data_IF_110860527162
#
_entry.id   IF_110860527162
#
_cell.length_a   1.000
_cell.length_b   1.000
_cell.length_c   1.000
_cell.angle_alpha   90.00
_cell.angle_beta   90.00
_cell.angle_gamma   90.00
#
_symmetry.space_group_name_H-M   'P 1'
#
loop_
_entity.id
_entity.type
_entity.pdbx_description
1 polymer ?
#
# COMPACT_ATOMS: atom_id res chain seq x y z
N UNK A 1 13.79 -16.02 6.18
CA UNK A 1 14.33 -17.22 6.04
C UNK A 1 12.89 -17.78 5.42
N UNK A 2 13.92 -18.93 3.89
CA UNK A 2 13.04 -19.04 3.05
C UNK A 2 13.92 -18.52 1.33
N UNK A 3 13.25 -17.65 1.01
CA UNK A 3 14.21 -17.10 -0.09
C UNK A 3 15.77 -16.69 0.21
N UNK A 4 16.18 -17.40 -1.42
CA UNK A 4 17.75 -16.87 -1.58
C UNK A 4 18.01 -16.03 -1.73
N UNK A 5 19.76 -15.65 -1.69
CA UNK A 5 20.52 -14.81 -1.84
C UNK A 5 20.26 -14.12 -3.03
N UNK A 6 20.08 -12.78 -3.71
CA UNK A 6 19.79 -11.73 -4.69
C UNK A 6 18.59 -12.39 -5.87
N UNK A 7 17.53 -12.39 -4.61
CA UNK A 7 15.84 -13.26 -5.16
C UNK A 7 14.89 -12.41 -4.60
N UNK A 8 14.11 -12.05 -4.83
CA UNK A 8 13.20 -10.96 -4.79
C UNK A 8 11.88 -11.38 -4.00
N UNK A 9 10.97 -10.50 -3.54
CA UNK A 9 10.02 -10.61 -2.50
C UNK A 9 8.91 -9.29 -3.12
N UNK A 10 7.66 -9.83 -3.58
CA UNK A 10 6.78 -8.36 -4.13
C UNK A 10 5.80 -8.46 -3.35
N UNK A 11 5.12 -7.63 -2.44
CA UNK A 11 3.99 -7.38 -1.60
C UNK A 11 3.13 -6.23 -1.99
N UNK A 12 1.79 -6.39 -2.49
CA UNK A 12 1.09 -5.36 -2.70
C UNK A 12 0.51 -5.29 -1.38
N UNK A 13 0.07 -3.93 -1.16
CA UNK A 13 -0.22 -3.37 0.36
C UNK A 13 -1.19 -1.93 0.01
N UNK A 14 -1.70 -1.59 0.47
CA UNK A 14 -3.30 -0.94 0.87
C UNK A 14 -2.76 -0.08 2.55
N UNK A 15 -3.25 1.55 1.72
CA UNK A 15 -3.02 1.97 3.40
C UNK A 15 -4.58 1.88 3.38
N UNK A 16 -4.56 2.62 5.06
CA UNK A 16 -5.83 2.39 5.73
C UNK A 16 -6.28 3.98 5.82
N UNK A 17 -7.56 4.34 6.35
CA UNK A 17 -8.49 5.52 6.94
C UNK A 17 -8.65 5.19 8.41
N UNK A 18 -8.64 6.54 9.34
CA UNK A 18 -8.87 6.52 10.63
C UNK A 18 -9.27 7.18 10.77
N UNK A 19 -10.65 7.80 11.56
CA UNK A 19 -10.90 9.49 11.84
C UNK A 19 -10.58 10.15 10.60
N UNK A 20 -10.89 10.35 10.19
CA UNK A 20 -10.64 10.99 8.39
C UNK A 20 -8.81 10.74 8.11
N UNK A 21 -7.87 10.21 8.59
CA UNK A 21 -6.43 10.37 8.83
C UNK A 21 -5.88 9.15 7.75
N UNK A 22 -4.92 9.23 6.83
CA UNK A 22 -4.05 7.95 6.33
C UNK A 22 -3.93 6.94 7.62
N UNK A 23 -3.97 6.62 7.91
CA UNK A 23 -2.77 5.48 8.07
C UNK A 23 -1.46 4.49 6.94
N UNK A 24 -0.51 5.22 7.29
CA UNK A 24 0.46 4.26 5.96
C UNK A 24 1.25 3.40 6.27
N UNK A 25 0.55 2.67 6.19
CA UNK A 25 0.99 0.82 6.72
C UNK A 25 2.02 0.25 5.52
N UNK A 26 1.54 0.48 4.22
CA UNK A 26 2.44 0.41 3.38
C UNK A 26 3.38 0.44 3.39
N UNK A 27 4.65 1.73 4.28
CA UNK A 27 5.29 2.27 4.46
C UNK A 27 5.95 1.67 5.42
N UNK A 28 5.51 1.74 6.94
CA UNK A 28 5.68 1.14 8.29
C UNK A 28 6.43 -0.83 7.35
N UNK A 29 5.57 -1.12 6.86
CA UNK A 29 5.46 -3.23 6.14
C UNK A 29 7.45 -2.78 5.52
N UNK A 30 7.28 -1.39 4.66
CA UNK A 30 8.67 -1.33 4.04
C UNK A 30 9.73 -1.04 4.99
N UNK A 31 9.58 -0.42 5.51
CA UNK A 31 10.89 -0.22 6.75
C UNK A 31 10.82 -1.56 7.73
N UNK A 32 10.13 -2.20 7.99
CA UNK A 32 10.22 -3.70 8.55
C UNK A 32 11.43 -4.74 7.54
N UNK A 33 10.74 -4.75 6.05
CA UNK A 33 11.66 -5.82 4.93
C UNK A 33 13.10 -4.85 4.66
N UNK A 34 13.20 -3.50 5.05
CA UNK A 34 14.52 -2.52 4.71
C UNK A 34 15.10 -3.16 6.45
N UNK A 35 14.75 -3.13 7.57
CA UNK A 35 15.25 -3.48 8.72
C UNK A 35 15.66 -5.07 8.91
N UNK A 36 15.08 -6.22 8.21
CA UNK A 36 15.48 -6.90 7.88
C UNK A 36 16.57 -7.12 6.60
N UNK A 37 16.91 -6.44 6.63
CA UNK A 37 18.19 -6.94 5.25
C UNK A 37 17.64 -6.86 4.11
N UNK A 38 16.42 -6.46 3.65
CA UNK A 38 15.96 -6.98 2.34
C UNK A 38 16.33 -5.25 1.56
N UNK A 39 16.42 -4.60 0.08
CA UNK A 39 16.89 -3.95 -0.36
C UNK A 39 15.59 -3.62 -1.34
N UNK A 40 14.86 -2.15 -1.38
CA UNK A 40 13.90 -1.90 -1.62
C UNK A 40 14.16 -1.58 -3.27
N UNK A 41 13.76 -2.38 -4.18
CA UNK A 41 14.26 -2.39 -5.67
C UNK A 41 13.38 -1.53 -6.43
N UNK A 42 11.81 -1.75 -6.16
CA UNK A 42 11.24 -1.31 -7.15
C UNK A 42 9.49 -0.55 -6.34
N UNK A 43 9.35 0.71 -6.20
CA UNK A 43 7.75 1.01 -6.05
C UNK A 43 7.25 1.06 -6.94
N UNK A 44 6.10 0.67 -7.26
CA UNK A 44 5.19 0.52 -8.21
C UNK A 44 3.95 0.67 -7.20
N UNK A 45 3.38 1.78 -8.26
CA UNK A 45 1.85 2.61 -8.06
C UNK A 45 0.30 1.44 -8.65
N UNK A 46 -0.30 0.85 -8.29
CA UNK A 46 -1.44 0.13 -8.88
C UNK A 46 -2.61 0.71 -8.48
N UNK A 47 -2.75 2.00 -9.78
CA UNK A 47 -4.20 2.69 -9.73
C UNK A 47 -5.11 1.79 -9.74
N UNK A 48 -6.00 1.38 -9.12
CA UNK A 48 -7.18 0.53 -8.81
C UNK A 48 -8.71 1.17 -10.59
N UNK A 49 -8.32 0.55 -11.05
CA UNK A 49 -9.21 0.51 -12.17
C UNK A 49 -10.42 -0.10 -11.83
N UNK A 50 -11.51 0.48 -12.14
CA UNK A 50 -12.92 -0.34 -12.19
C UNK A 50 -13.15 -1.06 -10.43
N UNK A 51 -12.74 0.34 -9.55
CA UNK A 51 -13.44 -0.09 -7.98
C UNK A 51 -14.18 1.11 -7.88
N UNK A 52 -15.40 0.34 -8.32
CA UNK A 52 -17.13 0.58 -7.98
C UNK A 52 -17.09 0.48 -6.61
N UNK A 53 -16.58 1.62 -5.99
CA UNK A 53 -17.17 2.38 -4.89
C UNK A 53 -18.51 2.38 -4.63
N UNK A 54 -18.70 1.55 -3.66
CA UNK A 54 -20.62 1.60 -3.12
C UNK A 54 -20.85 2.90 -3.14
N UNK A 55 -21.80 3.49 -3.43
CA UNK A 55 -22.15 4.34 -3.37
C UNK A 55 -22.26 5.43 -2.20
N UNK A 56 -22.17 4.85 -1.00
CA UNK A 56 -21.74 4.70 0.47
C UNK A 56 -20.28 5.43 0.56
N UNK A 57 -19.55 4.99 -0.18
CA UNK A 57 -18.04 5.60 0.08
C UNK A 57 -18.13 7.24 -0.59
N UNK A 58 -18.43 7.33 -1.77
CA UNK A 58 -18.30 8.86 -2.49
C UNK A 58 -19.45 9.14 -1.66
N UNK A 59 -20.95 9.34 -1.00
CA UNK A 59 -21.20 10.23 -0.15
C UNK A 59 -20.72 10.27 0.96
N UNK A 60 -19.95 9.36 1.89
CA UNK A 60 -19.03 9.66 2.64
C UNK A 60 -18.37 10.69 2.74
N UNK A 61 -17.22 10.85 1.54
CA UNK A 61 -16.32 11.15 1.20
C UNK A 61 -16.65 12.63 0.93
N UNK A 62 -17.72 12.88 0.58
CA UNK A 62 -18.01 14.13 0.47
C UNK A 62 -19.05 14.72 1.68
N UNK A 63 -19.77 13.74 2.83
CA UNK A 63 -20.60 14.43 4.02
C UNK A 63 -18.99 14.49 5.29
N UNK A 64 -18.20 13.98 5.06
CA UNK A 64 -16.77 13.96 6.16
C UNK A 64 -15.93 14.66 5.38
N UNK A 65 -15.96 15.19 4.62
CA UNK A 65 -14.98 16.29 3.65
C UNK A 65 -13.13 15.22 3.25
N UNK A 66 -13.14 14.01 2.70
CA UNK A 66 -11.66 13.47 2.73
C UNK A 66 -12.11 12.73 1.57
N UNK A 67 -10.72 12.35 0.86
CA UNK A 67 -10.34 11.92 -0.58
C UNK A 67 -10.25 9.97 -0.19
N UNK A 68 -11.04 9.87 -1.46
CA UNK A 68 -11.10 8.33 -1.65
C UNK A 68 -9.62 7.86 -1.90
N UNK A 69 -9.42 6.74 -1.34
CA UNK A 69 -7.71 6.11 -2.03
C UNK A 69 -7.96 5.35 -3.09
N UNK A 70 -7.51 5.43 -3.99
CA UNK A 70 -7.15 5.23 -5.50
C UNK A 70 -6.03 4.57 -5.90
N UNK A 71 -5.08 3.93 -4.98
CA UNK A 71 -4.14 2.77 -5.28
C UNK A 71 -3.84 1.91 -4.16
N UNK A 72 -2.66 1.05 -4.94
CA UNK A 72 -2.00 0.49 -3.90
C UNK A 72 -0.26 0.57 -4.30
N UNK A 73 0.17 0.21 -3.17
CA UNK A 73 1.95 0.26 -3.70
C UNK A 73 2.02 -1.32 -3.65
N UNK A 74 2.66 -1.68 -4.55
CA UNK A 74 3.73 -3.00 -5.00
C UNK A 74 5.08 -2.51 -4.94
N UNK A 75 5.53 -3.02 -3.63
CA UNK A 75 7.13 -3.34 -3.27
C UNK A 75 7.71 -4.18 -3.93
N UNK A 76 8.37 -3.91 -4.39
CA UNK A 76 9.41 -5.35 -5.24
C UNK A 76 10.86 -4.79 -4.06
N UNK A 77 11.15 -6.29 -3.22
CA UNK A 77 12.38 -6.34 -2.63
C UNK A 77 13.25 -7.52 -3.16
N UNK A 78 15.04 -7.19 -2.74
CA UNK A 78 15.58 -7.73 -3.54
C UNK A 78 16.48 -8.30 -1.75
N UNK A 79 16.66 -9.60 -1.80
CA UNK A 79 17.07 -10.29 -0.52
C UNK A 79 19.12 -10.18 -0.18
#
# INVERSE_FOLDING_TARGET
RVLKKNKFCAILMGDTRKKGCIIPMSFDVMKIFESSGFTLKEIIIKEQHNCKTTGYWKASSIKYNFLLIAHEYLFVFRK
#
